data_IF_969804247917
#
_entry.id   IF_969804247917
#
_cell.length_a   1.000
_cell.length_b   1.000
_cell.length_c   1.000
_cell.angle_alpha   90.00
_cell.angle_beta   90.00
_cell.angle_gamma   90.00
#
_symmetry.space_group_name_H-M   'P 1'
#
loop_
_entity.id
_entity.type
_entity.pdbx_description
1 polymer ?
#
# COMPACT_ATOMS: atom_id res chain seq x y z
N UNK A 1 -14.49 16.34 -25.66
CA UNK A 1 -14.66 17.77 -24.89
C UNK A 1 -14.91 17.32 -23.04
N UNK A 2 -15.70 16.90 -22.51
CA UNK A 2 -16.30 16.52 -21.62
C UNK A 2 -15.25 16.11 -20.53
N UNK A 3 -14.31 14.70 -20.92
CA UNK A 3 -13.35 14.96 -20.00
C UNK A 3 -12.30 15.67 -19.86
N UNK A 4 -12.20 16.29 -20.87
CA UNK A 4 -10.68 17.61 -20.93
C UNK A 4 -10.94 18.41 -19.96
N UNK A 5 -12.41 18.96 -19.92
CA UNK A 5 -12.39 19.70 -19.21
C UNK A 5 -13.13 19.66 -17.81
N UNK A 6 -12.98 18.24 -17.89
CA UNK A 6 -12.70 17.86 -15.82
C UNK A 6 -11.13 17.74 -15.58
N UNK A 7 -10.18 17.55 -16.25
CA UNK A 7 -9.02 17.53 -16.23
C UNK A 7 -8.59 19.06 -15.82
N UNK A 8 -8.82 19.78 -16.81
CA UNK A 8 -9.01 21.25 -16.54
C UNK A 8 -9.56 21.61 -15.17
N UNK A 9 -10.74 21.18 -14.45
CA UNK A 9 -11.22 21.59 -13.28
C UNK A 9 -10.46 20.98 -12.64
N UNK A 10 -10.00 19.57 -12.31
CA UNK A 10 -8.84 18.92 -11.30
C UNK A 10 -7.23 19.69 -11.52
N UNK A 11 -7.06 20.80 -12.12
CA UNK A 11 -6.11 21.34 -12.32
C UNK A 11 -6.46 22.71 -11.43
N UNK A 12 -7.54 23.25 -11.65
CA UNK A 12 -7.70 24.36 -11.19
C UNK A 12 -7.92 24.10 -9.70
N UNK A 13 -8.65 22.71 -9.14
CA UNK A 13 -8.82 22.57 -7.65
C UNK A 13 -7.22 22.15 -7.00
N UNK A 14 -6.56 21.88 -7.53
CA UNK A 14 -5.10 21.53 -7.35
C UNK A 14 -4.29 22.76 -6.55
N UNK A 15 -4.81 23.82 -7.14
CA UNK A 15 -3.73 25.04 -6.98
C UNK A 15 -5.01 26.17 -5.75
N UNK A 16 -6.02 25.76 -5.64
CA UNK A 16 -7.01 26.22 -4.52
C UNK A 16 -7.23 25.83 -3.26
N UNK A 17 -6.10 26.54 -2.92
CA UNK A 17 -5.65 26.90 -1.07
C UNK A 17 -6.89 27.68 -0.43
N UNK A 18 -7.73 27.90 -1.12
CA UNK A 18 -8.67 29.27 -0.46
C UNK A 18 -10.07 28.49 -0.62
N UNK A 19 -10.33 27.01 -1.31
CA UNK A 19 -11.68 26.63 -1.21
C UNK A 19 -12.53 27.10 -2.23
N UNK A 20 -12.16 28.08 -2.98
CA UNK A 20 -12.79 29.10 -3.97
C UNK A 20 -14.05 28.12 -5.25
N UNK A 21 -13.12 27.55 -5.40
CA UNK A 21 -13.50 26.44 -6.60
C UNK A 21 -14.39 25.56 -5.90
N UNK A 22 -14.21 24.66 -4.95
CA UNK A 22 -14.30 24.05 -4.06
C UNK A 22 -16.60 24.59 -3.74
N UNK A 23 -16.30 25.58 -3.60
CA UNK A 23 -17.38 26.32 -2.83
C UNK A 23 -18.32 26.79 -3.83
N UNK A 24 -17.60 26.80 -5.11
CA UNK A 24 -18.48 27.03 -6.16
C UNK A 24 -18.71 26.13 -7.02
N UNK A 25 -17.90 24.67 -6.98
CA UNK A 25 -18.61 23.05 -7.45
C UNK A 25 -19.57 22.80 -6.85
N UNK A 26 -19.85 22.98 -4.95
CA UNK A 26 -20.95 22.52 -4.60
C UNK A 26 -22.12 23.49 -4.41
N UNK A 27 -22.01 24.71 -4.32
CA UNK A 27 -23.01 25.24 -4.42
C UNK A 27 -24.38 25.66 -5.93
N UNK A 28 -23.05 25.45 -6.69
CA UNK A 28 -24.32 25.11 -8.22
C UNK A 28 -24.73 23.49 -8.36
N UNK A 29 -24.25 22.84 -7.41
CA UNK A 29 -24.85 21.19 -7.47
C UNK A 29 -23.85 20.69 -8.39
N UNK A 30 -22.53 20.88 -9.22
CA UNK A 30 -21.65 20.33 -9.93
C UNK A 30 -21.87 18.83 -9.33
N UNK A 31 -20.87 18.61 -8.20
CA UNK A 31 -20.63 17.63 -7.34
C UNK A 31 -21.72 16.35 -7.40
N UNK A 32 -22.67 16.88 -7.02
CA UNK A 32 -24.38 15.94 -6.80
C UNK A 32 -24.55 15.41 -8.39
N UNK A 33 -24.09 16.30 -9.54
CA UNK A 33 -24.55 15.74 -10.55
C UNK A 33 -23.67 14.89 -11.16
N UNK A 34 -22.28 15.09 -10.50
CA UNK A 34 -20.95 14.20 -11.02
C UNK A 34 -21.36 12.95 -10.21
N UNK A 35 -21.56 12.67 -8.92
CA UNK A 35 -22.20 11.66 -8.17
C UNK A 35 -23.21 11.00 -8.98
N UNK A 36 -24.39 11.27 -9.30
CA UNK A 36 -25.59 10.96 -10.04
C UNK A 36 -25.21 10.28 -11.12
N UNK A 37 -24.10 11.12 -11.90
CA UNK A 37 -23.55 10.30 -12.93
C UNK A 37 -22.75 8.86 -13.12
N UNK A 38 -22.42 8.65 -12.11
CA UNK A 38 -21.35 7.98 -11.34
C UNK A 38 -22.28 6.55 -11.05
N UNK A 39 -23.38 7.02 -10.56
CA UNK A 39 -24.50 5.77 -9.88
C UNK A 39 -25.30 5.10 -11.01
N UNK A 40 -25.09 6.30 -12.11
CA UNK A 40 -26.39 5.89 -13.14
C UNK A 40 -25.79 5.34 -14.42
N UNK A 41 -24.15 5.00 -14.26
CA UNK A 41 -23.10 4.95 -14.98
C UNK A 41 -23.54 3.50 -15.59
N UNK A 42 -23.82 3.21 -17.07
CA UNK A 42 -24.33 2.02 -17.78
C UNK A 42 -23.40 1.68 -19.19
N UNK A 43 -23.28 1.07 -19.12
CA UNK A 43 -22.54 0.58 -20.33
C UNK A 43 -23.02 -0.68 -21.30
N UNK A 44 -24.45 -0.14 -21.68
CA UNK A 44 -25.15 -1.53 -23.09
C UNK A 44 -24.58 -1.62 -24.12
N UNK A 45 -24.01 -0.73 -24.49
CA UNK A 45 -23.23 -0.99 -25.81
C UNK A 45 -21.71 -1.74 -25.88
N UNK A 46 -21.29 -2.24 -26.25
CA UNK A 46 -20.10 -3.52 -25.87
C UNK A 46 -18.49 -2.28 -26.19
N UNK A 47 -17.84 -2.70 -24.92
CA UNK A 47 -17.21 -1.81 -24.30
C UNK A 47 -15.82 -1.55 -25.88
N UNK A 48 -16.06 -1.86 -27.06
CA UNK A 48 -15.14 -1.67 -28.10
C UNK A 48 -15.67 -0.18 -29.23
N UNK A 49 -16.74 0.20 -28.66
CA UNK A 49 -17.22 1.58 -29.40
C UNK A 49 -16.37 2.66 -28.87
N UNK A 50 -16.11 3.77 -30.27
CA UNK A 50 -15.96 4.94 -29.83
C UNK A 50 -16.63 5.92 -28.55
N UNK A 51 -17.88 5.72 -28.58
CA UNK A 51 -18.57 6.10 -27.68
C UNK A 51 -18.62 6.00 -26.13
N UNK A 52 -18.55 4.35 -25.92
CA UNK A 52 -18.18 3.54 -24.72
C UNK A 52 -17.13 4.01 -24.27
N UNK A 53 -15.83 4.36 -24.76
CA UNK A 53 -14.62 5.18 -24.33
C UNK A 53 -14.77 6.15 -23.90
N UNK A 54 -15.04 7.16 -24.76
CA UNK A 54 -15.36 8.53 -24.49
C UNK A 54 -16.35 8.35 -22.69
N UNK A 55 -17.16 7.90 -22.75
CA UNK A 55 -18.37 8.02 -21.43
C UNK A 55 -17.31 7.29 -20.28
N UNK A 56 -16.18 6.09 -20.22
CA UNK A 56 -15.38 5.46 -19.30
C UNK A 56 -14.13 7.04 -18.91
N UNK A 57 -13.58 7.46 -20.29
CA UNK A 57 -12.79 8.34 -19.96
C UNK A 57 -13.55 10.03 -19.31
N UNK A 58 -14.90 10.16 -19.11
CA UNK A 58 -15.69 10.71 -18.71
C UNK A 58 -16.07 10.36 -17.14
N UNK A 59 -16.07 9.15 -16.95
CA UNK A 59 -16.20 8.75 -15.34
C UNK A 59 -14.92 8.32 -14.75
N UNK A 60 -13.94 8.22 -15.77
CA UNK A 60 -12.45 8.40 -14.90
C UNK A 60 -11.60 9.38 -14.36
N UNK A 61 -12.17 10.97 -15.23
CA UNK A 61 -12.16 11.86 -14.96
C UNK A 61 -12.67 12.54 -14.17
N UNK A 62 -14.22 12.09 -13.54
CA UNK A 62 -14.63 12.13 -12.64
C UNK A 62 -14.32 12.04 -11.45
N UNK A 63 -14.22 10.64 -11.40
CA UNK A 63 -13.54 9.60 -10.19
C UNK A 63 -11.99 10.48 -9.70
N UNK A 64 -11.23 11.15 -10.73
CA UNK A 64 -9.55 11.51 -10.39
C UNK A 64 -10.44 12.81 -9.71
N UNK A 65 -11.02 14.01 -10.21
CA UNK A 65 -11.62 14.88 -9.69
C UNK A 65 -12.33 14.68 -8.18
N UNK A 66 -12.83 13.60 -7.91
CA UNK A 66 -13.15 13.52 -6.91
C UNK A 66 -12.30 13.31 -5.68
N UNK A 67 -11.43 12.44 -6.24
CA UNK A 67 -9.88 12.02 -5.42
C UNK A 67 -8.91 13.09 -5.12
N UNK A 68 -9.03 13.89 -6.11
CA UNK A 68 -8.02 15.68 -5.98
C UNK A 68 -9.00 15.88 -5.23
N UNK A 69 -10.53 16.31 -4.91
CA UNK A 69 -11.36 17.19 -3.58
C UNK A 69 -10.57 16.51 -2.65
N UNK A 70 -10.90 15.05 -2.42
CA UNK A 70 -10.57 14.45 -1.14
C UNK A 70 -8.69 15.05 -0.73
N UNK A 71 -8.00 14.74 -1.79
CA UNK A 71 -6.66 15.11 -1.02
C UNK A 71 -6.33 16.62 -1.09
N UNK A 72 -6.80 17.55 -1.76
CA UNK A 72 -6.34 18.93 -1.68
C UNK A 72 -6.71 19.38 -0.39
N UNK A 73 -8.20 19.00 -0.12
CA UNK A 73 -8.38 19.51 0.79
C UNK A 73 -8.43 18.65 1.85
N UNK A 74 -8.10 17.66 2.15
CA UNK A 74 -7.98 16.88 3.64
C UNK A 74 -9.09 16.27 4.02
N UNK A 75 -9.37 17.05 4.91
CA UNK A 75 -10.29 16.09 6.10
C UNK A 75 -11.64 17.43 5.64
N UNK A 76 -11.97 18.18 4.69
CA UNK A 76 -13.12 19.11 4.77
C UNK A 76 -13.34 18.57 3.05
N UNK A 77 -12.43 18.35 2.52
CA UNK A 77 -13.06 17.67 1.25
C UNK A 77 -13.76 16.02 1.13
N UNK A 78 -12.91 14.99 2.31
CA UNK A 78 -13.45 14.40 2.47
C UNK A 78 -15.13 14.57 2.97
N UNK A 79 -15.25 15.22 3.98
CA UNK A 79 -16.26 15.36 4.58
C UNK A 79 -17.41 15.57 3.46
N UNK A 80 -17.15 16.46 2.59
CA UNK A 80 -18.14 16.95 1.94
C UNK A 80 -18.67 15.79 1.06
N UNK A 81 -17.96 15.18 -0.06
CA UNK A 81 -18.02 13.84 -0.62
C UNK A 81 -18.97 13.23 0.24
N UNK A 82 -18.72 12.66 1.81
CA UNK A 82 -19.42 11.65 2.71
C UNK A 82 -20.55 11.99 2.68
N UNK A 83 -20.75 13.49 2.76
CA UNK A 83 -22.34 13.95 3.22
C UNK A 83 -23.33 13.78 2.08
N UNK A 84 -21.88 13.81 0.86
CA UNK A 84 -23.12 13.67 -0.68
C UNK A 84 -23.51 12.26 -0.78
N UNK A 85 -23.08 11.23 0.02
CA UNK A 85 -23.58 10.07 -0.51
C UNK A 85 -22.36 9.14 -1.39
N UNK A 86 -21.32 9.82 -1.77
CA UNK A 86 -20.16 9.38 -2.61
C UNK A 86 -20.34 8.11 -2.36
N UNK A 87 -19.82 6.93 -1.44
CA UNK A 87 -20.03 5.10 -1.28
C UNK A 87 -20.99 4.89 -1.58
N UNK A 88 -22.84 5.68 -1.62
CA UNK A 88 -23.43 5.20 -1.80
C UNK A 88 -24.14 4.86 -3.60
N UNK A 89 -23.07 6.12 -4.14
CA UNK A 89 -23.19 6.57 -5.19
C UNK A 89 -22.21 4.99 -5.77
N UNK A 90 -20.80 4.93 -5.76
CA UNK A 90 -20.19 4.30 -6.17
C UNK A 90 -20.56 2.71 -5.91
N UNK A 91 -20.95 2.62 -4.41
CA UNK A 91 -22.03 1.25 -4.62
C UNK A 91 -22.95 1.19 -5.38
N UNK A 92 -23.42 2.05 -6.12
CA UNK A 92 -24.74 1.74 -7.05
C UNK A 92 -23.98 1.43 -8.61
N UNK A 93 -22.77 1.74 -8.51
CA UNK A 93 -22.30 2.03 -10.38
C UNK A 93 -21.13 0.44 -10.64
N UNK A 94 -22.62 -0.10 -11.20
CA UNK A 94 -22.45 -1.78 -11.59
C UNK A 94 -20.63 -2.02 -12.42
N UNK A 95 -20.26 -1.03 -13.38
CA UNK A 95 -18.89 -1.50 -13.79
C UNK A 95 -17.84 -1.80 -12.87
N UNK A 96 -17.87 -1.36 -11.46
CA UNK A 96 -16.95 -1.99 -10.39
C UNK A 96 -17.11 -3.73 -10.53
N UNK A 97 -18.43 -4.00 -10.51
CA UNK A 97 -18.82 -5.33 -10.24
C UNK A 97 -18.77 -5.98 -11.59
N UNK A 98 -18.56 -5.79 -12.66
CA UNK A 98 -18.48 -6.71 -14.25
C UNK A 98 -17.12 -7.38 -14.13
N UNK A 99 -17.51 -8.59 -13.69
CA UNK A 99 -16.90 -10.02 -13.75
C UNK A 99 -16.65 -10.12 -14.97
N UNK A 100 -15.59 -9.88 -15.70
CA UNK A 100 -15.33 -10.23 -17.30
C UNK A 100 -16.02 -12.64 -16.97
N UNK A 101 -16.90 -12.50 -17.81
CA UNK A 101 -16.95 -13.54 -17.95
C UNK A 101 -16.74 -14.10 -19.52
N UNK A 102 -15.34 -15.20 -18.65
CA UNK A 102 -14.76 -15.97 -19.28
C UNK A 102 -15.31 -16.50 -20.60
N UNK A 103 -15.39 -15.75 -21.89
CA UNK A 103 -16.53 -16.44 -22.66
C UNK A 103 -15.93 -17.87 -23.26
N UNK A 104 -16.18 -18.66 -22.50
CA UNK A 104 -16.06 -20.02 -23.05
C UNK A 104 -17.60 -20.48 -23.56
N UNK A 105 -17.78 -20.31 -24.85
CA UNK A 105 -18.88 -21.01 -25.24
C UNK A 105 -19.31 -20.37 -26.82
N UNK A 106 -18.18 -20.31 -27.40
CA UNK A 106 -18.80 -20.60 -29.20
C UNK A 106 -17.82 -20.60 -30.23
N UNK A 107 -17.36 -22.05 -30.56
CA UNK A 107 -16.57 -22.03 -32.36
C UNK A 107 -15.24 -20.99 -32.61
N UNK A 108 -14.56 -22.60 -32.87
CA UNK A 108 -13.04 -21.64 -33.36
C UNK A 108 -13.42 -20.79 -34.57
N UNK A 109 -12.00 -19.56 -33.46
CA UNK A 109 -11.55 -18.74 -34.84
C UNK A 109 -10.48 -17.65 -33.62
N UNK A 110 -9.32 -18.31 -34.47
CA UNK A 110 -8.23 -17.53 -33.90
C UNK A 110 -8.31 -15.85 -33.36
N UNK A 111 -7.97 -15.18 -32.68
CA UNK A 111 -7.86 -13.60 -32.10
C UNK A 111 -6.98 -13.42 -31.18
N UNK A 112 -5.04 -13.34 -31.43
CA UNK A 112 -4.81 -13.42 -30.38
C UNK A 112 -4.54 -11.99 -29.49
N UNK A 113 -5.17 -11.29 -29.67
CA UNK A 113 -4.59 -9.62 -29.40
C UNK A 113 -5.71 -8.75 -28.56
N UNK A 114 -7.10 -9.29 -28.03
CA UNK A 114 -7.99 -8.49 -27.73
C UNK A 114 -7.84 -8.62 -26.20
N UNK A 115 -7.60 -9.65 -25.58
CA UNK A 115 -8.01 -9.99 -24.48
C UNK A 115 -7.29 -9.39 -23.24
N UNK A 116 -5.80 -8.39 -23.95
CA UNK A 116 -4.99 -7.70 -23.43
C UNK A 116 -5.81 -6.29 -22.94
N UNK A 117 -6.07 -5.83 -24.41
CA UNK A 117 -6.96 -4.61 -24.64
C UNK A 117 -7.96 -4.19 -23.19
N UNK A 118 -8.79 -5.36 -23.33
CA UNK A 118 -10.08 -4.99 -22.29
C UNK A 118 -10.06 -5.40 -20.50
N UNK A 119 -8.70 -5.93 -20.34
CA UNK A 119 -8.10 -5.89 -18.82
C UNK A 119 -8.12 -4.55 -18.47
N UNK A 120 -7.36 -3.46 -19.27
CA UNK A 120 -6.67 -2.00 -19.16
C UNK A 120 -7.88 -1.36 -18.45
N UNK A 121 -9.55 -1.75 -19.32
CA UNK A 121 -10.25 -0.72 -19.25
C UNK A 121 -11.23 -0.82 -18.29
N UNK A 122 -11.47 -1.93 -17.60
CA UNK A 122 -12.00 -2.38 -16.08
C UNK A 122 -10.73 -1.35 -15.33
N UNK A 123 -9.68 -1.95 -14.91
CA UNK A 123 -8.50 -1.29 -14.78
C UNK A 123 -8.69 -0.04 -14.22
N UNK A 124 -9.10 1.08 -15.39
CA UNK A 124 -8.95 2.38 -15.77
C UNK A 124 -10.12 2.90 -14.51
N UNK A 125 -11.30 2.45 -14.19
CA UNK A 125 -11.98 2.86 -13.07
C UNK A 125 -12.18 2.16 -12.01
N UNK A 126 -11.44 0.80 -11.69
CA UNK A 126 -11.42 0.31 -10.51
C UNK A 126 -10.29 1.06 -9.37
N UNK A 127 -9.46 1.36 -10.13
CA UNK A 127 -7.96 2.02 -9.52
C UNK A 127 -8.12 3.30 -8.75
N UNK A 128 -8.88 4.29 -9.87
CA UNK A 128 -9.18 5.45 -9.06
C UNK A 128 -10.76 5.51 -8.00
N UNK A 129 -11.52 4.89 -8.46
CA UNK A 129 -12.42 4.18 -7.53
C UNK A 129 -12.18 3.92 -5.88
N UNK A 130 -10.87 2.37 -6.33
CA UNK A 130 -10.36 2.36 -4.98
C UNK A 130 -9.50 3.38 -4.56
N UNK A 131 -8.94 4.31 -4.74
CA UNK A 131 -7.85 5.41 -4.47
C UNK A 131 -9.15 6.24 -3.48
N UNK A 132 -9.82 6.43 -4.20
CA UNK A 132 -10.66 6.90 -3.59
C UNK A 132 -11.80 7.02 -2.41
N UNK A 133 -12.11 5.76 -2.08
CA UNK A 133 -12.54 4.81 -0.76
C UNK A 133 -11.38 5.28 -0.45
N UNK A 134 -9.83 4.57 -0.76
CA UNK A 134 -8.91 4.52 0.49
C UNK A 134 -8.29 5.94 1.02
N UNK A 135 -8.59 6.83 -0.20
CA UNK A 135 -8.41 8.53 0.46
C UNK A 135 -9.23 8.82 1.78
N UNK A 136 -10.80 8.25 1.22
CA UNK A 136 -12.10 8.78 2.78
C UNK A 136 -11.83 8.14 3.58
N UNK A 137 -11.07 6.88 4.09
CA UNK A 137 -11.21 6.10 5.08
C UNK A 137 -9.95 6.54 5.84
N UNK A 138 -8.72 7.67 5.48
CA UNK A 138 -8.21 8.60 6.68
C UNK A 138 -9.21 8.67 7.26
N UNK A 139 -10.28 9.43 7.06
CA UNK A 139 -11.29 10.01 8.09
C UNK A 139 -11.60 9.27 9.13
N UNK A 140 -11.16 7.96 9.27
CA UNK A 140 -11.71 6.82 10.49
C UNK A 140 -11.13 7.19 11.45
N UNK A 141 -9.45 7.76 11.24
CA UNK A 141 -8.48 8.17 12.17
C UNK A 141 -8.51 9.11 12.88
N UNK A 142 -9.51 10.28 11.41
CA UNK A 142 -9.76 11.73 11.99
C UNK A 142 -10.46 12.01 13.05
N UNK A 143 -11.70 11.28 12.99
CA UNK A 143 -12.99 11.62 13.20
C UNK A 143 -12.77 11.33 14.86
N UNK A 144 -12.86 12.05 15.81
CA UNK A 144 -12.95 12.27 17.38
C UNK A 144 -14.08 12.07 17.54
N UNK A 145 -15.12 12.06 17.01
CA UNK A 145 -17.13 11.70 16.98
C UNK A 145 -16.87 10.52 16.99
N UNK A 146 -17.75 9.35 18.33
CA UNK A 146 -17.72 8.34 17.59
C UNK A 146 -19.03 7.92 17.22
N UNK A 147 -20.18 8.69 16.73
CA UNK A 147 -20.72 8.65 15.95
C UNK A 147 -20.88 8.44 14.46
N UNK A 148 -20.01 9.98 14.00
CA UNK A 148 -19.52 9.91 12.95
C UNK A 148 -18.84 9.32 12.07
N UNK A 149 -17.86 8.50 12.96
CA UNK A 149 -16.75 7.14 12.86
C UNK A 149 -17.59 6.23 13.02
N UNK A 150 -18.76 5.84 13.57
CA UNK A 150 -19.60 4.97 13.10
C UNK A 150 -20.39 4.70 11.85
N UNK A 151 -20.78 5.81 11.76
CA UNK A 151 -21.53 6.10 10.65
C UNK A 151 -21.30 5.54 9.08
N UNK A 152 -19.06 6.30 9.04
CA UNK A 152 -18.33 6.28 7.78
C UNK A 152 -18.22 5.07 7.86
N UNK A 153 -17.82 4.08 8.95
CA UNK A 153 -17.04 3.10 8.92
C UNK A 153 -18.24 1.82 8.21
N UNK A 154 -19.67 2.04 8.73
CA UNK A 154 -20.36 1.28 8.05
C UNK A 154 -20.80 1.54 6.62
N UNK A 155 -21.12 3.13 6.14
CA UNK A 155 -21.01 2.87 4.77
C UNK A 155 -19.90 2.73 3.58
N UNK A 156 -18.52 2.75 4.13
CA UNK A 156 -17.43 1.70 3.53
C UNK A 156 -17.75 0.19 3.95
N UNK A 157 -17.75 -0.29 4.95
CA UNK A 157 -18.89 -1.79 4.78
C UNK A 157 -19.61 -1.78 4.05
N UNK A 158 -20.53 -1.02 3.89
CA UNK A 158 -21.27 -1.65 2.63
C UNK A 158 -21.35 -1.48 1.39
N UNK A 159 -20.20 -0.71 1.27
CA UNK A 159 -19.50 -0.68 -0.50
C UNK A 159 -18.63 -1.79 -0.82
N UNK A 160 -18.07 -2.49 0.79
CA UNK A 160 -16.78 -3.51 0.30
C UNK A 160 -18.20 -4.46 0.30
N UNK A 161 -19.17 -4.66 1.57
CA UNK A 161 -19.82 -5.88 0.88
C UNK A 161 -20.51 -5.51 -0.42
N UNK A 162 -21.33 -4.89 -0.78
CA UNK A 162 -21.32 -4.51 -2.39
C UNK A 162 -20.28 -5.11 -3.33
N UNK A 163 -19.15 -5.15 -3.45
CA UNK A 163 -18.61 -5.33 -4.13
C UNK A 163 -17.66 -6.91 -3.90
N UNK A 164 -18.22 -7.29 -2.94
CA UNK A 164 -17.49 -8.42 -2.39
C UNK A 164 -16.88 -9.49 -3.25
N UNK A 165 -17.85 -9.59 -4.62
CA UNK A 165 -17.21 -10.61 -5.61
C UNK A 165 -15.25 -10.15 -6.38
N UNK A 166 -15.37 -8.47 -6.02
CA UNK A 166 -14.13 -8.31 -7.19
C UNK A 166 -12.78 -7.98 -5.80
N UNK A 167 -13.46 -7.73 -4.89
CA UNK A 167 -12.28 -7.89 -3.51
C UNK A 167 -11.91 -9.23 -3.69
N UNK A 168 -12.98 -9.80 -2.86
CA UNK A 168 -12.23 -11.21 -2.84
C UNK A 168 -11.18 -11.81 -4.52
N UNK A 169 -12.20 -11.53 -5.51
CA UNK A 169 -11.57 -11.78 -7.01
C UNK A 169 -9.37 -10.63 -6.89
N UNK A 170 -9.58 -9.21 -6.07
CA UNK A 170 -8.06 -9.11 -5.76
C UNK A 170 -7.24 -9.78 -4.41
N UNK A 171 -8.02 -9.73 -3.85
CA UNK A 171 -7.19 -10.60 -2.54
C UNK A 171 -6.89 -12.45 -2.69
N UNK A 172 -7.44 -12.57 -3.88
CA UNK A 172 -6.88 -14.49 -4.11
C UNK A 172 -5.80 -14.10 -4.98
N UNK A 173 -5.18 -12.83 -5.53
CA UNK A 173 -4.18 -12.91 -6.28
C UNK A 173 -2.61 -13.10 -5.61
N UNK A 174 -1.68 -13.91 -6.78
CA UNK A 174 -0.48 -13.97 -5.55
C UNK A 174 0.08 -12.93 -6.03
N UNK A 175 0.90 -12.54 -4.87
CA UNK A 175 1.21 -10.87 -4.62
C UNK A 175 2.46 -11.12 -5.57
N UNK A 176 3.63 -12.63 -5.82
CA UNK A 176 4.41 -13.21 -5.89
C UNK A 176 5.29 -12.65 -8.03
N UNK A 177 3.86 -12.69 -8.21
CA UNK A 177 3.78 -12.34 -10.05
C UNK A 177 2.91 -11.71 -10.39
N UNK A 178 2.31 -10.22 -9.55
CA UNK A 178 1.56 -9.47 -9.98
C UNK A 178 2.03 -8.25 -11.15
N UNK A 179 1.53 -7.47 -11.90
CA UNK A 179 2.21 -6.53 -12.35
C UNK A 179 1.70 -4.85 -10.87
N UNK A 180 2.27 -4.00 -11.42
CA UNK A 180 2.53 -2.62 -10.68
C UNK A 180 1.04 -2.36 -10.16
N UNK A 181 0.27 -2.51 -11.45
CA UNK A 181 -1.16 -2.13 -10.67
C UNK A 181 -2.15 -3.07 -10.29
N UNK A 182 -2.06 -4.23 -10.28
CA UNK A 182 -2.71 -5.29 -9.78
C UNK A 182 -2.02 -5.17 -8.02
N UNK A 183 -0.84 -4.91 -8.23
CA UNK A 183 -0.07 -4.59 -6.78
C UNK A 183 -0.68 -3.50 -6.32
N UNK A 184 -0.79 -2.31 -7.08
CA UNK A 184 -1.66 -1.01 -5.90
C UNK A 184 -3.13 -1.67 -5.78
N UNK A 185 -3.79 -2.70 -6.30
CA UNK A 185 -4.94 -2.86 -6.24
C UNK A 185 -5.46 -3.23 -4.71
N UNK A 186 -4.15 -4.27 -4.73
CA UNK A 186 -4.41 -5.38 -3.40
C UNK A 186 -4.19 -4.25 -2.41
N UNK A 187 -3.07 -3.49 -2.07
CA UNK A 187 -2.39 -2.68 -1.66
C UNK A 187 -3.74 -1.74 -0.97
N UNK A 188 -4.61 -1.25 -2.10
CA UNK A 188 -5.93 -0.29 -1.88
C UNK A 188 -6.69 -0.95 -1.16
N UNK A 189 -6.85 -1.99 -1.55
CA UNK A 189 -8.25 -3.41 -0.42
C UNK A 189 -7.37 -3.31 0.47
N UNK A 190 -6.55 -3.78 0.47
CA UNK A 190 -6.03 -3.98 2.20
C UNK A 190 -5.91 -2.97 3.11
N UNK A 191 -5.68 -1.84 2.54
CA UNK A 191 -5.66 -0.53 3.20
C UNK A 191 -6.84 0.10 4.12
N UNK A 192 -8.04 -0.16 2.95
CA UNK A 192 -9.41 0.08 2.89
C UNK A 192 -9.99 -1.00 4.31
N UNK A 193 -9.50 -2.29 4.27
CA UNK A 193 -10.19 -3.47 5.22
C UNK A 193 -9.53 -3.89 6.34
N UNK A 194 -8.35 -3.26 6.60
CA UNK A 194 -7.52 -2.67 7.39
C UNK A 194 -8.46 -1.64 8.48
N UNK A 195 -8.25 -0.93 7.83
CA UNK A 195 -9.44 0.04 9.06
C UNK A 195 -10.73 0.00 9.06
N UNK A 196 -11.25 -1.16 8.05
CA UNK A 196 -12.82 -1.07 8.63
C UNK A 196 -13.27 -2.24 8.79
N UNK A 197 -13.05 -3.10 8.49
CA UNK A 197 -13.15 -4.29 8.82
C UNK A 197 -13.20 -4.80 10.39
N UNK A 198 -12.14 -4.48 11.22
CA UNK A 198 -12.18 -4.48 12.71
C UNK A 198 -13.56 -4.28 13.17
N UNK A 199 -14.12 -3.19 12.69
CA UNK A 199 -15.47 -2.85 13.51
C UNK A 199 -16.78 -3.47 12.68
N UNK A 200 -16.47 -4.71 11.60
CA UNK A 200 -17.52 -5.22 11.54
C UNK A 200 -17.58 -6.95 12.31
N UNK A 201 -18.90 -7.29 12.83
CA UNK A 201 -19.01 -8.31 13.63
C UNK A 201 -18.94 -9.35 13.08
N UNK A 202 -19.39 -9.48 11.40
CA UNK A 202 -20.16 -10.85 10.66
C UNK A 202 -19.26 -10.74 9.98
N UNK A 203 -18.09 -12.00 10.23
CA UNK A 203 -17.19 -12.76 9.71
C UNK A 203 -17.52 -13.82 8.29
N UNK A 204 -18.74 -13.54 7.98
CA UNK A 204 -19.67 -14.56 6.79
C UNK A 204 -18.73 -14.12 5.33
N UNK A 205 -18.45 -13.34 5.26
CA UNK A 205 -17.51 -13.19 3.98
C UNK A 205 -15.93 -13.17 3.66
N UNK A 206 -15.39 -13.91 4.67
CA UNK A 206 -13.77 -14.57 4.35
C UNK A 206 -12.83 -13.58 4.39
N UNK A 207 -13.04 -12.63 4.36
CA UNK A 207 -12.10 -11.62 4.44
C UNK A 207 -11.10 -11.22 5.10
N UNK A 208 -11.52 -12.11 6.62
CA UNK A 208 -10.11 -11.64 7.43
C UNK A 208 -8.90 -13.63 6.95
N UNK A 209 -9.79 -14.43 6.52
CA UNK A 209 -9.17 -15.35 6.03
C UNK A 209 -7.97 -15.07 5.26
N UNK A 210 -8.32 -14.14 4.42
CA UNK A 210 -7.45 -14.10 3.09
C UNK A 210 -6.61 -12.68 3.26
N UNK A 211 -7.07 -12.08 4.62
CA UNK A 211 -5.80 -11.08 4.64
C UNK A 211 -4.67 -11.52 5.38
N UNK A 212 -5.31 -12.89 6.37
CA UNK A 212 -3.93 -13.90 6.76
C UNK A 212 -3.24 -14.52 6.04
N UNK A 213 -4.06 -14.88 4.86
CA UNK A 213 -3.22 -15.53 4.05
C UNK A 213 -1.97 -14.75 3.38
N UNK A 214 -2.23 -13.68 3.13
CA UNK A 214 -1.74 -12.56 2.86
C UNK A 214 -0.31 -12.26 3.71
N UNK A 215 -0.72 -12.33 5.08
CA UNK A 215 0.28 -11.76 5.93
C UNK A 215 1.15 -13.25 6.21
N UNK A 216 0.64 -14.53 5.98
CA UNK A 216 1.43 -15.96 5.76
C UNK A 216 2.89 -15.43 4.76
N UNK A 217 2.03 -15.18 3.31
CA UNK A 217 2.84 -15.58 2.11
C UNK A 217 3.63 -14.04 2.25
N UNK A 218 3.17 -12.75 2.76
CA UNK A 218 4.13 -11.84 2.52
C UNK A 218 5.11 -11.49 3.42
N UNK A 219 5.22 -12.17 4.63
CA UNK A 219 6.31 -12.17 5.98
C UNK A 219 7.17 -13.03 5.94
N UNK A 220 6.67 -13.98 4.84
CA UNK A 220 7.89 -15.32 4.76
C UNK A 220 8.58 -14.92 3.26
N UNK A 221 9.80 -14.24 4.01
CA UNK A 221 10.66 -13.38 3.15
C UNK A 221 11.81 -14.51 2.06
N UNK A 222 11.89 -16.03 2.81
CA UNK A 222 12.27 -16.78 2.70
C UNK A 222 12.23 -17.41 1.20
N UNK A 223 11.10 -17.66 0.91
CA UNK A 223 10.87 -18.50 -0.11
C UNK A 223 10.50 -17.26 -1.34
N UNK A 224 10.61 -15.65 -1.06
CA UNK A 224 10.35 -14.78 -1.97
C UNK A 224 11.72 -14.45 -2.66
N UNK A 225 12.69 -14.90 -1.92
CA UNK A 225 14.32 -13.97 -2.41
C UNK A 225 14.33 -14.87 -3.34
N UNK A 226 14.46 -16.25 -3.56
CA UNK A 226 15.20 -17.23 -4.17
C UNK A 226 14.77 -17.48 -5.87
N UNK A 227 13.46 -17.23 -5.86
CA UNK A 227 13.12 -17.48 -7.54
C UNK A 227 12.29 -16.63 -7.99
N UNK A 228 11.61 -15.07 -7.54
CA UNK A 228 10.83 -14.79 -8.18
C UNK A 228 11.91 -13.63 -8.47
N UNK A 229 12.92 -13.38 -7.72
CA UNK A 229 13.94 -11.60 -7.95
C UNK A 229 14.84 -12.19 -9.14
N UNK A 230 15.02 -13.01 -10.02
CA UNK A 230 16.02 -13.16 -10.89
C UNK A 230 15.15 -12.91 -12.89
N UNK A 231 13.96 -13.13 -12.36
CA UNK A 231 13.11 -12.84 -13.68
C UNK A 231 13.20 -11.55 -14.08
N UNK A 232 14.63 -11.01 -15.31
CA UNK A 232 14.31 -9.96 -15.99
C UNK A 232 13.35 -9.13 -15.92
N UNK A 233 13.64 -8.28 -15.12
CA UNK A 233 12.97 -7.43 -15.17
C UNK A 233 13.91 -5.77 -14.88
N UNK A 234 13.85 -4.97 -15.00
CA UNK A 234 14.85 -4.01 -14.78
C UNK A 234 15.32 -3.25 -12.83
N UNK A 235 16.34 -2.95 -12.75
CA UNK A 235 16.33 -2.82 -11.18
C UNK A 235 15.63 -1.98 -11.09
N UNK A 236 15.13 -0.82 -11.95
CA UNK A 236 14.05 -0.09 -11.18
C UNK A 236 12.87 -0.92 -11.24
N UNK A 237 12.24 -1.14 -12.07
CA UNK A 237 11.11 -2.41 -11.37
C UNK A 237 11.56 -3.19 -10.31
N UNK A 238 12.07 -3.59 -10.50
CA UNK A 238 12.52 -3.97 -8.57
C UNK A 238 12.38 -3.51 -7.47
N UNK A 239 12.84 -2.19 -7.72
CA UNK A 239 12.87 -1.36 -6.10
C UNK A 239 11.33 -0.52 -5.96
N UNK A 240 10.77 -0.63 -7.24
CA UNK A 240 9.33 -0.27 -7.04
C UNK A 240 8.39 -1.30 -6.66
N UNK A 241 8.77 -2.51 -6.86
CA UNK A 241 8.34 -3.67 -6.41
C UNK A 241 8.32 -3.92 -4.86
N UNK A 242 9.62 -3.62 -4.50
CA UNK A 242 10.11 -3.49 -2.93
C UNK A 242 9.19 -2.56 -2.25
N UNK A 243 8.99 -1.53 -2.85
CA UNK A 243 8.10 -0.38 -1.99
C UNK A 243 6.78 -0.71 -2.03
N UNK A 244 5.92 -1.18 -2.62
CA UNK A 244 4.56 -2.01 -2.84
C UNK A 244 4.30 -2.88 -2.06
N UNK A 245 5.36 -3.77 -1.76
CA UNK A 245 5.80 -5.23 -0.75
C UNK A 245 5.47 -4.39 0.90
N UNK A 246 6.55 -3.50 1.05
CA UNK A 246 6.48 -2.78 1.99
C UNK A 246 5.10 -1.96 2.98
N UNK A 247 4.91 -1.42 1.44
CA UNK A 247 3.09 -0.33 1.56
C UNK A 247 2.29 -2.06 2.06
N UNK A 248 1.79 -2.88 1.51
CA UNK A 248 1.15 -3.94 1.98
C UNK A 248 1.43 -4.71 3.11
N UNK A 249 2.62 -4.51 3.78
CA UNK A 249 3.24 -5.22 4.91
C UNK A 249 2.45 -4.28 5.96
N UNK A 250 2.83 -3.18 5.59
CA UNK A 250 2.57 -1.83 7.01
C UNK A 250 0.77 -1.84 6.72
N UNK A 251 -0.10 -2.10 6.00
CA UNK A 251 -1.12 -2.30 6.21
C UNK A 251 -1.56 -3.40 6.49
N UNK A 252 -1.04 -4.59 6.18
CA UNK A 252 -1.25 -5.74 6.92
C UNK A 252 -0.86 -5.94 8.57
N UNK A 253 0.08 -5.68 9.31
CA UNK A 253 0.80 -5.53 10.24
C UNK A 253 0.14 -4.79 10.94
N UNK A 254 -0.65 -3.53 10.50
CA UNK A 254 -1.29 -2.26 11.08
C UNK A 254 -2.70 -3.12 11.56
N UNK A 255 -3.51 -4.05 10.61
CA UNK A 255 -4.37 -4.63 11.02
C UNK A 255 -4.09 -5.70 12.03
N UNK A 256 -3.14 -6.05 12.09
CA UNK A 256 -3.22 -7.51 13.37
C UNK A 256 -2.38 -7.07 14.26
N UNK A 257 -2.42 -5.58 14.53
CA UNK A 257 -1.30 -4.82 15.33
C UNK A 257 -2.95 -4.19 16.43
N UNK A 258 -4.24 -4.14 15.11
CA UNK A 258 -5.28 -2.94 16.00
C UNK A 258 -6.38 -4.43 16.21
N UNK A 259 -6.27 -5.55 16.30
CA UNK A 259 -7.12 -6.45 16.13
C UNK A 259 -6.49 -7.32 17.55
N UNK A 260 -4.54 -7.19 17.73
CA UNK A 260 -4.48 -7.36 19.11
C UNK A 260 -4.82 -6.21 20.12
N UNK A 261 -4.89 -5.15 19.79
CA UNK A 261 -4.81 -4.88 20.85
C UNK A 261 -6.57 -3.63 21.09
N UNK A 262 -7.32 -4.37 20.35
CA UNK A 262 -8.27 -3.74 20.12
C UNK A 262 -9.67 -4.75 20.39
N UNK A 263 -9.13 -6.05 20.00
CA UNK A 263 -10.05 -7.51 20.43
C UNK A 263 -9.33 -8.58 20.34
N UNK A 264 -8.15 -8.41 21.53
CA UNK A 264 -6.84 -9.06 22.12
C UNK A 264 -6.99 -10.40 21.46
N UNK A 265 -6.98 -10.17 20.08
CA UNK A 265 -6.29 -11.28 19.37
C UNK A 265 -4.50 -11.89 19.89
N UNK A 266 -4.78 -13.24 20.65
CA UNK A 266 -3.64 -14.03 20.55
C UNK A 266 -2.72 -14.81 19.56
N UNK A 267 -1.91 -14.33 19.26
CA UNK A 267 -1.20 -15.08 18.11
C UNK A 267 -0.58 -16.21 18.64
N UNK A 268 -0.13 -17.45 18.17
CA UNK A 268 0.17 -18.94 18.56
C UNK A 268 1.84 -18.66 18.21
N UNK A 269 2.85 -19.11 18.85
CA UNK A 269 4.36 -18.93 18.77
C UNK A 269 4.76 -19.85 17.73
N UNK A 270 4.25 -20.73 17.37
CA UNK A 270 5.05 -21.72 16.22
C UNK A 270 3.90 -22.35 15.21
N UNK A 271 3.60 -22.54 14.25
CA UNK A 271 2.62 -23.47 13.74
C UNK A 271 2.87 -24.84 14.51
N UNK A 272 2.37 -25.44 15.42
CA UNK A 272 1.67 -26.91 15.61
C UNK A 272 1.83 -27.93 14.49
N UNK A 273 2.18 -29.38 14.73
CA UNK A 273 2.24 -30.50 13.55
C UNK A 273 0.78 -30.86 13.75
N UNK A 274 -0.24 -30.14 13.66
CA UNK A 274 -1.84 -30.65 13.94
C UNK A 274 -2.30 -29.87 12.85
N UNK A 275 -2.21 -30.40 11.66
CA UNK A 275 -2.75 -30.10 10.30
C UNK A 275 -3.79 -31.16 10.55
N UNK A 276 -4.92 -30.19 10.88
CA UNK A 276 -6.47 -30.24 10.67
C UNK A 276 -6.82 -30.07 9.10
N UNK A 277 -7.01 -30.34 8.09
CA UNK A 277 -7.13 -29.76 6.56
C UNK A 277 -8.22 -28.69 6.76
N UNK A 278 -8.87 -28.02 8.07
CA UNK A 278 -9.90 -26.89 8.10
C UNK A 278 -9.75 -25.91 8.76
N UNK A 279 -8.91 -25.90 9.19
CA UNK A 279 -8.42 -24.25 10.17
C UNK A 279 -7.53 -23.48 10.06
N UNK A 280 -7.61 -22.42 9.37
CA UNK A 280 -7.43 -21.35 9.15
C UNK A 280 -5.95 -20.80 9.88
N UNK A 281 -5.47 -20.37 8.72
CA UNK A 281 -3.77 -20.41 9.47
C UNK A 281 -3.69 -18.97 9.49
N UNK A 282 -3.63 -18.38 10.78
CA UNK A 282 -3.57 -17.29 11.77
C UNK A 282 -2.03 -17.05 11.41
N UNK A 283 -1.54 -15.64 11.31
CA UNK A 283 0.10 -15.52 11.20
C UNK A 283 0.66 -15.93 12.97
N UNK A 284 1.62 -16.44 12.56
CA UNK A 284 2.46 -16.48 13.91
C UNK A 284 3.22 -15.53 14.63
N UNK A 285 4.18 -15.49 15.81
CA UNK A 285 4.94 -15.08 16.41
C UNK A 285 6.43 -14.95 15.64
N UNK A 286 6.33 -16.23 15.36
CA UNK A 286 7.73 -16.51 14.19
C UNK A 286 7.70 -15.88 12.98
N UNK A 287 6.48 -15.82 12.45
CA UNK A 287 6.36 -15.01 11.51
C UNK A 287 6.93 -13.91 11.79
N UNK A 288 5.69 -12.91 12.54
CA UNK A 288 6.53 -11.40 12.46
C UNK A 288 8.27 -11.27 13.40
N UNK A 289 8.79 -12.31 13.73
CA UNK A 289 10.46 -12.05 13.82
C UNK A 289 11.04 -12.31 12.95
N UNK A 290 10.64 -13.27 11.66
CA UNK A 290 10.63 -13.44 10.23
C UNK A 290 10.85 -12.09 9.56
N UNK A 291 9.54 -11.63 9.80
CA UNK A 291 9.32 -9.86 9.06
C UNK A 291 10.51 -8.58 9.66
N UNK A 292 10.62 -9.12 10.85
CA UNK A 292 11.63 -7.96 11.79
C UNK A 292 12.86 -8.18 11.18
N UNK A 293 13.15 -9.16 11.20
CA UNK A 293 14.78 -9.71 10.60
C UNK A 293 15.06 -8.81 9.04
N UNK A 294 14.20 -9.53 8.04
CA UNK A 294 14.09 -8.94 6.84
C UNK A 294 13.51 -7.94 6.81
N UNK A 295 13.19 -7.06 7.76
CA UNK A 295 12.86 -5.46 7.38
C UNK A 295 14.15 -4.97 8.31
N UNK A 296 14.47 -5.52 9.38
CA UNK A 296 15.98 -4.95 9.74
C UNK A 296 17.20 -4.41 8.43
N UNK A 297 17.56 -5.91 7.80
CA UNK A 297 18.17 -6.08 6.65
C UNK A 297 18.30 -5.23 5.64
N UNK A 298 16.62 -5.10 5.09
CA UNK A 298 15.76 -3.60 4.25
C UNK A 298 16.19 -2.49 4.81
N UNK A 299 16.43 -2.27 6.13
CA UNK A 299 16.28 -1.00 6.65
C UNK A 299 18.03 -0.24 6.42
N UNK A 300 18.74 -0.97 7.17
CA UNK A 300 20.08 -0.88 7.03
C UNK A 300 21.11 -1.02 5.81
N UNK A 301 20.42 -1.92 4.48
CA UNK A 301 20.79 -1.27 2.96
C UNK A 301 19.83 -0.27 2.75
N UNK A 302 19.05 0.13 2.88
CA UNK A 302 18.36 1.38 2.15
C UNK A 302 18.90 2.89 3.42
N UNK A 303 19.16 2.72 4.27
CA UNK A 303 20.03 3.72 5.28
C UNK A 303 21.28 3.85 4.58
N UNK A 304 22.26 2.82 4.55
CA UNK A 304 23.15 2.65 4.14
C UNK A 304 23.86 3.42 2.44
N UNK A 305 22.57 2.85 1.65
CA UNK A 305 22.42 3.39 0.09
C UNK A 305 22.17 5.07 0.01
N UNK A 306 21.39 5.63 1.27
CA UNK A 306 20.64 6.51 1.19
C UNK A 306 21.97 7.70 1.67
N UNK A 307 22.66 7.21 2.73
CA UNK A 307 23.90 7.63 3.42
C UNK A 307 25.17 7.97 2.38
N UNK A 308 25.24 6.87 1.47
CA UNK A 308 26.15 6.92 0.32
C UNK A 308 25.92 8.33 -0.89
N UNK A 309 24.54 7.68 -0.99
CA UNK A 309 23.89 9.14 -2.17
C UNK A 309 24.23 10.58 -1.35
N UNK A 310 23.75 10.82 -0.07
CA UNK A 310 23.61 12.07 0.20
C UNK A 310 25.30 12.80 0.20
N UNK A 311 25.96 11.61 0.93
CA UNK A 311 27.43 12.17 0.86
C UNK A 311 28.12 12.51 -1.05
N UNK A 312 27.71 11.64 -1.47
CA UNK A 312 27.86 12.08 -3.32
C UNK A 312 26.92 12.85 -3.83
N UNK A 313 26.28 13.71 -3.21
CA UNK A 313 25.28 14.71 -3.26
C UNK A 313 26.54 15.87 -3.02
N UNK A 314 26.72 16.11 -2.07
CA UNK A 314 27.63 16.90 -0.92
C UNK A 314 28.75 17.27 -1.42
N UNK A 315 29.48 16.43 -2.29
CA UNK A 315 30.67 16.28 -2.74
C UNK A 315 30.39 16.22 -4.27
N UNK A 316 29.57 16.38 -5.01
CA UNK A 316 29.25 16.30 -6.10
C UNK A 316 30.20 17.36 -7.63
N UNK A 317 31.04 17.97 -6.84
CA UNK A 317 31.67 18.92 -7.12
C UNK A 317 33.38 18.19 -7.45
N UNK A 318 33.98 17.10 -6.41
CA UNK A 318 34.49 16.61 -6.75
C UNK A 318 34.42 15.19 -7.43
N UNK A 319 33.58 14.38 -7.75
CA UNK A 319 33.62 13.65 -8.60
C UNK A 319 34.03 13.98 -9.93
N UNK A 320 34.83 12.90 -10.56
CA UNK A 320 35.15 12.28 -11.78
C UNK A 320 33.74 12.51 -13.04
N UNK A 321 34.46 12.79 -13.99
CA UNK A 321 33.37 12.59 -15.49
C UNK A 321 33.34 11.11 -15.46
N UNK A 322 33.76 9.72 -14.88
CA UNK A 322 33.10 8.66 -14.97
C UNK A 322 32.51 8.22 -13.96
N UNK A 323 32.58 8.46 -13.20
CA UNK A 323 31.98 8.57 -11.64
C UNK A 323 30.77 9.33 -11.87
N UNK A 324 30.39 10.28 -12.47
CA UNK A 324 28.85 10.93 -12.86
C UNK A 324 28.18 10.37 -14.09
N UNK A 325 28.99 9.80 -14.93
CA UNK A 325 28.45 9.05 -16.16
C UNK A 325 28.07 7.35 -15.33
N UNK A 326 28.83 7.08 -14.74
CA UNK A 326 28.40 5.80 -13.99
C UNK A 326 27.15 5.88 -12.99
N UNK A 327 26.80 7.36 -12.70
CA UNK A 327 25.65 7.06 -11.66
C UNK A 327 24.63 7.70 -12.78
N UNK A 328 24.63 8.45 -13.72
CA UNK A 328 23.80 8.41 -14.98
C UNK A 328 23.25 7.31 -15.30
N UNK A 329 23.95 6.33 -15.57
CA UNK A 329 23.66 5.01 -16.77
C UNK A 329 23.30 4.00 -15.36
N UNK A 330 23.14 3.81 -14.23
CA UNK A 330 22.56 3.44 -13.27
C UNK A 330 21.09 3.80 -12.74
N UNK A 331 21.10 5.02 -13.15
CA UNK A 331 19.93 5.84 -12.99
C UNK A 331 18.83 6.02 -14.64
N UNK A 332 19.45 5.23 -15.45
CA UNK A 332 19.02 4.70 -16.89
C UNK A 332 18.13 6.21 -17.48
N UNK A 333 18.53 7.35 -17.47
CA UNK A 333 18.96 8.37 -18.33
C UNK A 333 19.32 8.92 -19.15
N UNK A 334 19.89 8.15 -19.96
CA UNK A 334 20.72 8.18 -21.46
C UNK A 334 20.09 9.06 -22.46
N UNK A 335 19.12 9.04 -22.45
CA UNK A 335 17.97 10.33 -23.35
C UNK A 335 17.85 11.78 -22.77
N UNK A 336 18.68 11.93 -21.83
CA UNK A 336 18.19 13.35 -21.09
C UNK A 336 20.24 13.76 -21.26
N UNK A 337 21.10 13.11 -21.61
CA UNK A 337 22.50 13.43 -21.76
C UNK A 337 23.31 12.94 -23.10
N UNK A 338 23.73 13.97 -23.78
CA UNK A 338 24.51 13.29 -25.16
C UNK A 338 26.02 13.47 -24.14
N UNK A 339 26.85 12.80 -25.32
CA UNK A 339 28.44 12.16 -25.00
C UNK A 339 29.18 14.03 -25.31
N UNK A 340 28.25 14.98 -26.12
CA UNK A 340 28.68 16.13 -25.83
C UNK A 340 28.72 17.21 -24.68
N UNK A 341 27.51 16.74 -23.53
CA UNK A 341 27.00 17.80 -22.79
C UNK A 341 28.51 17.66 -21.75
N UNK A 342 28.71 19.14 -21.61
CA UNK A 342 29.89 19.73 -20.49
C UNK A 342 29.25 18.62 -19.09
N UNK A 343 30.47 19.13 -18.36
CA UNK A 343 30.52 18.32 -16.86
C UNK A 343 29.32 18.95 -16.13
N UNK A 344 29.41 19.89 -15.90
CA UNK A 344 28.42 20.85 -15.06
C UNK A 344 26.70 20.84 -15.39
N UNK A 345 27.13 20.31 -16.83
CA UNK A 345 24.72 19.71 -17.22
C UNK A 345 24.78 18.08 -16.60
N UNK A 346 25.95 17.82 -16.80
CA UNK A 346 26.27 16.40 -16.26
C UNK A 346 26.25 15.80 -14.97
N UNK A 347 26.52 17.07 -13.68
CA UNK A 347 26.86 17.10 -12.90
C UNK A 347 25.27 17.09 -12.40
N UNK A 348 24.65 18.17 -12.50
CA UNK A 348 23.26 18.41 -12.75
C UNK A 348 22.08 17.70 -12.32
N UNK A 349 22.28 16.57 -13.98
CA UNK A 349 21.68 15.70 -14.06
C UNK A 349 21.82 14.24 -12.77
N UNK A 350 22.95 14.15 -12.67
CA UNK A 350 23.60 12.75 -12.09
C UNK A 350 23.02 13.48 -9.99
N UNK A 351 22.76 15.21 -9.82
CA UNK A 351 22.21 15.78 -8.62
C UNK A 351 20.59 15.36 -8.40
N UNK A 352 20.04 15.64 -9.37
CA UNK A 352 18.87 15.81 -9.24
C UNK A 352 18.15 14.01 -9.49
N UNK A 353 18.71 12.77 -10.14
CA UNK A 353 18.68 11.94 -9.87
C UNK A 353 18.95 10.98 -8.45
N UNK A 354 20.15 11.17 -8.30
CA UNK A 354 20.60 10.84 -6.88
C UNK A 354 19.54 11.87 -5.08
N UNK A 355 19.14 12.59 -5.75
CA UNK A 355 18.03 13.14 -4.81
C UNK A 355 16.80 11.96 -5.09
N UNK A 356 16.11 12.46 -6.42
CA UNK A 356 15.59 11.36 -6.82
C UNK A 356 15.38 10.39 -5.83
N UNK A 357 16.48 9.44 -6.50
CA UNK A 357 16.63 7.85 -5.61
C UNK A 357 16.51 7.58 -3.91
N UNK A 358 17.32 9.09 -3.06
CA UNK A 358 17.46 9.78 -2.33
C UNK A 358 16.27 9.59 -1.27
N UNK A 359 15.31 10.18 -1.86
CA UNK A 359 13.76 10.63 -1.91
C UNK A 359 13.12 9.14 -1.33
N UNK A 360 13.00 8.18 -2.67
CA UNK A 360 12.67 6.73 -2.62
C UNK A 360 13.15 6.01 -1.54
N UNK A 361 14.06 6.11 -1.62
CA UNK A 361 14.96 5.47 -0.53
C UNK A 361 14.32 5.85 1.33
N UNK A 362 14.23 7.48 1.31
CA UNK A 362 13.79 8.10 2.71
C UNK A 362 12.23 7.06 2.99
N UNK A 363 11.75 7.45 1.62
CA UNK A 363 10.10 6.93 1.87
C UNK A 363 10.09 5.30 2.30
N UNK A 364 10.83 4.34 1.50
CA UNK A 364 11.29 3.30 2.19
C UNK A 364 11.46 2.80 3.70
N UNK A 365 12.44 3.56 3.86
CA UNK A 365 12.97 3.89 5.56
C UNK A 365 11.46 4.11 6.28
N UNK A 366 11.24 5.37 6.24
CA UNK A 366 9.72 5.24 6.59
C UNK A 366 8.47 3.74 6.93
N UNK A 367 8.44 3.71 5.77
CA UNK A 367 7.44 2.19 5.70
C UNK A 367 8.32 1.41 6.42
N UNK A 368 9.51 1.00 6.61
CA UNK A 368 10.91 -0.20 7.26
C UNK A 368 10.43 0.36 8.77
N UNK A 369 10.64 1.87 9.76
CA UNK A 369 10.25 1.65 10.67
C UNK A 369 8.87 1.89 10.90
N UNK A 370 7.86 2.07 10.48
CA UNK A 370 6.42 1.57 10.51
C UNK A 370 6.51 0.24 10.97
N UNK A 371 6.98 -0.26 10.35
CA UNK A 371 6.80 -2.45 10.06
C UNK A 371 7.26 -2.44 11.74
N UNK A 372 8.74 -2.40 11.62
CA UNK A 372 9.16 -3.04 12.83
C UNK A 372 8.63 -2.28 13.78
N UNK A 373 7.83 -1.46 14.39
CA UNK A 373 7.46 -0.09 15.41
C UNK A 373 6.18 -1.02 15.63
N UNK A 374 5.84 -1.50 14.84
CA UNK A 374 4.22 -2.04 15.01
C UNK A 374 4.25 -4.19 15.59
N UNK A 375 5.66 -4.32 14.82
CA UNK A 375 5.82 -5.88 15.18
C UNK A 375 6.97 -6.04 16.20
N UNK A 376 7.61 -4.79 16.65
CA UNK A 376 8.35 -4.72 18.25
C UNK A 376 6.61 -4.21 19.03
N UNK A 377 5.70 -3.61 18.99
CA UNK A 377 4.75 -3.07 20.29
C UNK A 377 3.70 -4.34 19.81
N UNK A 378 3.43 -5.48 18.67
CA UNK A 378 2.93 -7.13 18.39
C UNK A 378 4.05 -7.58 19.80
N UNK A 379 5.05 -7.73 19.90
CA UNK A 379 6.18 -8.24 20.40
C UNK A 379 5.76 -8.14 22.36
N UNK A 380 6.07 -6.44 22.56
CA UNK A 380 6.06 -6.37 23.54
C UNK A 380 4.51 -7.03 24.59
N UNK A 381 3.38 -6.85 23.88
CA UNK A 381 2.02 -7.18 24.35
C UNK A 381 1.92 -8.37 24.61
N UNK A 382 2.77 -9.46 23.89
CA UNK A 382 2.56 -11.04 23.34
C UNK A 382 3.67 -11.35 24.95
N UNK A 383 4.55 -10.39 24.83
CA UNK A 383 5.74 -10.87 25.78
C UNK A 383 5.01 -10.11 27.38
N UNK A 384 4.75 -9.31 28.01
CA UNK A 384 3.95 -8.63 28.95
C UNK A 384 2.48 -10.04 29.55
N UNK A 385 1.99 -10.46 29.03
CA UNK A 385 0.99 -11.07 28.76
C UNK A 385 0.90 -12.09 28.97
N UNK A 386 2.55 -13.00 28.47
CA UNK A 386 2.59 -14.19 28.45
C UNK A 386 3.34 -14.77 29.75
N UNK A 387 2.48 -14.57 30.72
CA UNK A 387 2.93 -14.70 32.20
C UNK A 387 2.33 -16.49 32.53
N UNK A 388 1.76 -17.21 31.55
CA UNK A 388 1.19 -18.60 31.64
C UNK A 388 1.40 -19.92 30.36
N UNK A 389 2.11 -19.64 29.28
CA UNK A 389 1.90 -20.42 28.13
C UNK A 389 3.39 -21.08 28.23
N UNK A 390 3.83 -21.78 28.90
CA UNK A 390 4.83 -22.95 28.45
C UNK A 390 6.11 -22.18 28.00
N UNK A 391 7.23 -22.31 29.05
CA UNK A 391 8.46 -21.64 28.64
C UNK A 391 9.70 -22.20 27.59
N UNK A 392 9.42 -23.74 27.50
CA UNK A 392 9.94 -24.34 26.65
C UNK A 392 9.51 -23.57 25.21
N UNK A 393 8.37 -22.97 24.80
CA UNK A 393 8.03 -22.67 23.28
C UNK A 393 8.65 -21.64 22.76
N UNK A 394 8.72 -20.67 23.90
CA UNK A 394 9.51 -19.01 23.69
C UNK A 394 11.46 -18.89 23.56
N UNK A 395 11.84 -20.10 24.36
CA UNK A 395 13.18 -20.22 24.08
C UNK A 395 13.87 -19.77 22.78
N UNK A 396 12.97 -20.91 21.67
CA UNK A 396 13.76 -20.56 19.79
C UNK A 396 13.07 -19.58 19.55
N UNK A 397 12.08 -19.02 19.97
CA UNK A 397 11.54 -17.46 19.01
C UNK A 397 12.40 -16.86 20.08
N UNK A 398 12.88 -16.57 21.35
CA UNK A 398 14.01 -15.66 21.93
C UNK A 398 15.46 -15.37 20.91
N UNK A 399 15.87 -16.92 21.17
CA UNK A 399 16.93 -16.59 19.64
C UNK A 399 16.98 -16.77 18.86
N UNK A 400 16.03 -16.56 18.08
CA UNK A 400 15.96 -16.18 16.21
C UNK A 400 15.80 -14.31 16.46
N UNK A 401 15.35 -13.75 17.51
CA UNK A 401 14.55 -12.82 17.94
C UNK A 401 15.68 -11.67 18.52
N UNK A 402 16.78 -12.05 19.24
CA UNK A 402 18.01 -12.13 19.32
C UNK A 402 18.79 -10.51 19.11
N UNK A 403 19.59 -11.61 17.71
CA UNK A 403 20.79 -10.65 17.02
C UNK A 403 19.95 -9.67 15.94
N UNK A 404 18.30 -10.01 15.94
CA UNK A 404 17.56 -8.31 15.01
C UNK A 404 17.76 -7.41 15.64
N UNK A 405 17.36 -7.45 17.04
CA UNK A 405 17.34 -6.84 17.86
C UNK A 405 18.73 -5.84 18.40
N UNK A 406 19.57 -6.75 18.59
CA UNK A 406 21.07 -5.81 18.33
C UNK A 406 21.18 -4.73 17.55
N UNK A 407 20.91 -5.34 16.07
CA UNK A 407 20.79 -4.91 14.82
C UNK A 407 20.12 -3.43 14.63
N UNK A 408 19.00 -3.69 14.83
CA UNK A 408 18.20 -2.00 15.53
C UNK A 408 18.44 -1.38 16.27
N UNK A 409 18.98 -1.69 17.41
CA UNK A 409 19.98 -1.12 18.75
C UNK A 409 20.72 -0.26 18.02
N UNK A 410 21.30 -0.69 16.94
CA UNK A 410 22.75 -0.18 16.15
C UNK A 410 22.19 1.19 15.69
N UNK A 411 21.37 1.38 14.67
CA UNK A 411 20.58 2.33 13.84
C UNK A 411 20.34 3.65 14.37
N UNK A 412 21.19 4.85 13.73
CA UNK A 412 21.73 5.47 13.81
C UNK A 412 20.33 6.78 13.52
N UNK A 413 20.20 7.79 14.05
CA UNK A 413 19.05 9.19 13.74
C UNK A 413 19.72 9.13 12.60
N UNK A 414 21.33 9.73 12.54
CA UNK A 414 21.80 10.26 10.93
C UNK A 414 21.45 10.01 10.01
N UNK A 415 21.85 8.73 9.34
CA UNK A 415 21.30 7.71 8.76
C UNK A 415 19.92 7.94 8.45
N UNK A 416 19.01 7.38 9.31
CA UNK A 416 17.76 7.21 9.15
C UNK A 416 17.19 8.39 9.00
N UNK A 417 17.43 9.65 9.21
CA UNK A 417 16.98 11.23 9.36
C UNK A 417 15.61 11.19 9.97
N UNK A 418 15.15 10.06 11.07
CA UNK A 418 14.15 10.34 11.64
C UNK A 418 14.46 10.16 13.30
N UNK A 419 13.91 10.71 14.25
CA UNK A 419 13.87 10.65 15.85
C UNK A 419 13.77 9.19 16.12
N UNK A 420 14.53 8.09 16.77
CA UNK A 420 14.49 7.05 17.06
C UNK A 420 14.82 6.88 18.86
N UNK A 421 14.35 7.59 19.22
CA UNK A 421 14.11 7.37 20.80
C UNK A 421 13.11 6.63 21.97
N UNK A 422 12.16 6.89 20.94
CA UNK A 422 11.09 6.03 21.46
C UNK A 422 10.83 4.56 20.47
N UNK A 423 11.69 4.07 19.21
CA UNK A 423 11.77 2.85 19.08
C UNK A 423 12.71 2.12 19.76
N UNK A 424 14.00 2.73 20.07
CA UNK A 424 14.92 2.65 20.95
C UNK A 424 14.71 1.89 22.01
N UNK A 425 13.97 2.46 22.76
CA UNK A 425 13.31 2.08 24.26
C UNK A 425 12.11 0.99 24.06
N UNK A 426 11.47 1.12 23.11
CA UNK A 426 10.88 -0.76 22.92
C UNK A 426 11.51 -1.58 22.87
N UNK A 427 12.71 -1.14 21.86
CA UNK A 427 13.53 -1.74 21.48
C UNK A 427 14.31 -2.78 22.50
N UNK A 428 14.88 -1.98 23.54
CA UNK A 428 15.50 -2.42 24.82
C UNK A 428 14.66 -3.43 25.57
N UNK A 429 13.65 -2.63 25.88
CA UNK A 429 12.66 -3.50 26.52
C UNK A 429 12.47 -4.84 26.32
N UNK A 430 12.21 -5.37 24.83
CA UNK A 430 12.03 -6.31 24.32
C UNK A 430 13.44 -7.28 24.32
N UNK A 431 14.42 -6.45 24.39
CA UNK A 431 15.44 -7.01 24.61
C UNK A 431 16.09 -7.79 26.29
N UNK A 432 15.28 -6.90 26.68
CA UNK A 432 15.75 -7.06 28.07
C UNK A 432 14.33 -8.52 28.73
N UNK A 433 13.42 -8.18 28.09
CA UNK A 433 12.83 -9.33 28.25
C UNK A 433 13.18 -10.85 27.74
N UNK A 434 13.73 -10.59 26.35
CA UNK A 434 14.50 -11.83 25.90
C UNK A 434 15.10 -12.31 26.56
N UNK A 435 16.25 -11.85 27.07
CA UNK A 435 17.77 -12.06 27.68
C UNK A 435 17.16 -12.64 29.34
N UNK A 436 15.81 -12.32 29.79
CA UNK A 436 15.16 -12.74 31.41
C UNK A 436 14.83 -14.43 30.80
N UNK A 437 14.00 -14.45 29.40
CA UNK A 437 13.60 -15.52 29.35
C UNK A 437 14.39 -16.86 28.29
N UNK A 438 15.39 -16.12 27.87
CA UNK A 438 16.90 -16.93 27.60
C UNK A 438 17.56 -17.76 28.82
N UNK A 439 17.45 -16.85 29.69
CA UNK A 439 18.52 -16.87 31.14
C UNK A 439 17.53 -18.38 31.87
N UNK A 440 16.35 -18.21 31.94
CA UNK A 440 15.81 -18.68 32.64
C UNK A 440 15.49 -20.63 31.91
#
# INVERSE_FOLDING_TARGET
>A
MKAISLYVLDAFVSIDQERFFLGQLQSRGFLRSCLMDISNFNCQDGWLSLGSLQKLCTLEAKLALLLRISHNYKKFGGQILISMGVLEHLKSCRILDLRMKRSLQMGDYKFGRDSAAESDKRQLILAPALRLVSSLTSLVALSELFEVKNKFVREVVDFVKGHQSVIDEILRKDVCWVNELTMEQINLVVCILSKVWPYEENDNYGFIQEIFRLMCVTFDFDGMGSNSIHLSHSVESRKKQELFVFRLCVSLISYLYFLITKKSLRLKVSNGSTEDPGLQQQPTLFLIVSLLDYVTSSLERAAEEKSLLLNKIENINELSRQEVDEIIRICKREDCITSLDNIRKRRYVALVEMCHIAGERDQLIALLLQIAEHAINILLIHFQEGKADSEDTLSPLCGKLFPTLERLEQLKEDKTGRSLKVFQRSVSTIKEMSIRKLAL
#
